data_IF_073499985684
#
_entry.id   IF_073499985684
#
_cell.length_a   1.000
_cell.length_b   1.000
_cell.length_c   1.000
_cell.angle_alpha   90.00
_cell.angle_beta   90.00
_cell.angle_gamma   90.00
#
_symmetry.space_group_name_H-M   'P 1'
#
loop_
_entity.id
_entity.type
_entity.pdbx_description
1 polymer ?
#
# COMPACT_ATOMS: atom_id res chain seq x y z
N UNK A 1 -13.06 10.27 19.72
CA UNK A 1 -11.88 10.83 19.49
C UNK A 1 -11.67 11.29 18.10
N UNK A 2 -11.43 12.59 18.49
CA UNK A 2 -10.67 13.02 17.14
C UNK A 2 -9.64 12.72 16.65
N UNK A 3 -9.68 12.17 15.29
CA UNK A 3 -8.95 11.51 14.29
C UNK A 3 -8.92 9.91 14.35
N UNK A 4 -7.73 8.95 13.64
CA UNK A 4 -7.90 7.71 13.69
C UNK A 4 -6.40 7.39 14.22
N UNK A 5 -6.15 6.05 14.75
CA UNK A 5 -4.49 5.44 14.81
C UNK A 5 -4.23 4.97 13.86
N UNK A 6 -2.81 4.73 14.14
CA UNK A 6 -2.03 3.90 13.11
C UNK A 6 -1.24 2.66 14.11
N UNK A 7 -1.34 1.66 13.40
CA UNK A 7 -1.08 0.39 13.84
C UNK A 7 0.33 0.33 13.63
N UNK A 8 1.72 -0.09 14.26
CA UNK A 8 2.97 -0.40 14.13
C UNK A 8 3.03 -1.60 14.15
N UNK A 9 3.58 -2.56 13.55
CA UNK A 9 4.13 -3.56 13.61
C UNK A 9 5.29 -3.79 13.76
N UNK A 10 5.85 -4.17 15.25
CA UNK A 10 7.14 -3.91 15.70
C UNK A 10 8.71 -3.91 15.16
N UNK A 11 7.89 -5.92 14.48
CA UNK A 11 8.98 -6.34 14.32
C UNK A 11 8.29 -7.91 13.00
N UNK A 12 9.12 -8.49 12.44
CA UNK A 12 8.56 -9.33 11.34
C UNK A 12 8.09 -10.42 12.19
N UNK A 13 6.88 -10.98 12.28
CA UNK A 13 6.74 -12.21 12.83
C UNK A 13 6.50 -13.13 11.86
N UNK A 14 6.98 -13.05 10.84
CA UNK A 14 7.53 -14.48 10.20
C UNK A 14 8.63 -14.46 9.74
N UNK A 15 9.62 -13.90 10.42
CA UNK A 15 11.23 -14.34 10.62
C UNK A 15 11.32 -15.57 11.50
N UNK A 16 12.45 -16.23 11.79
CA UNK A 16 12.19 -17.48 12.05
C UNK A 16 11.31 -18.65 12.29
N UNK A 17 10.64 -19.20 11.20
CA UNK A 17 9.54 -19.92 10.52
C UNK A 17 7.90 -19.13 11.02
N UNK A 18 8.11 -18.31 11.97
CA UNK A 18 6.67 -17.26 12.31
C UNK A 18 6.22 -18.09 13.61
N UNK A 19 6.00 -15.76 14.63
CA UNK A 19 6.28 -15.99 15.62
C UNK A 19 4.16 -16.54 16.31
N UNK A 20 4.26 -17.27 16.99
CA UNK A 20 2.56 -17.13 17.04
C UNK A 20 1.85 -15.72 17.53
N UNK A 21 2.47 -14.63 18.05
CA UNK A 21 2.19 -14.06 18.50
C UNK A 21 2.62 -12.28 17.57
N UNK A 22 2.11 -11.74 17.24
CA UNK A 22 2.59 -10.12 16.61
C UNK A 22 2.50 -8.94 17.58
N UNK A 23 3.28 -8.16 17.79
CA UNK A 23 3.47 -7.09 18.43
C UNK A 23 3.37 -5.84 17.55
N UNK A 24 2.49 -5.46 18.11
CA UNK A 24 1.32 -3.67 17.64
C UNK A 24 1.94 -2.80 18.65
N UNK A 25 1.94 -1.75 17.96
CA UNK A 25 1.43 -0.81 18.67
C UNK A 25 0.68 0.30 18.13
N UNK A 26 -0.44 1.03 18.87
CA UNK A 26 -0.86 1.82 18.51
C UNK A 26 -0.76 3.71 18.60
N UNK A 27 -0.38 4.40 17.68
CA UNK A 27 -0.68 5.99 18.24
C UNK A 27 -1.64 6.73 17.18
N UNK A 28 -1.80 8.03 17.57
CA UNK A 28 -2.61 8.67 16.53
C UNK A 28 -1.83 9.27 14.95
N UNK A 29 -2.47 9.26 14.04
CA UNK A 29 -2.03 9.20 12.84
C UNK A 29 -2.14 11.04 12.55
N UNK A 30 -1.31 11.34 12.36
CA UNK A 30 -1.40 13.25 12.06
C UNK A 30 -0.80 12.71 10.31
N UNK A 31 -1.50 13.59 9.72
CA UNK A 31 -1.34 13.24 8.30
C UNK A 31 -0.18 13.91 7.48
N UNK A 32 0.26 15.55 8.55
CA UNK A 32 1.66 15.64 8.00
C UNK A 32 2.59 15.48 8.87
N UNK A 33 2.47 14.39 9.86
CA UNK A 33 3.50 14.34 10.73
C UNK A 33 3.62 14.81 12.34
N UNK A 34 2.95 16.06 12.58
CA UNK A 34 2.98 16.55 13.54
C UNK A 34 3.03 15.89 14.77
N UNK A 35 3.06 16.22 16.16
CA UNK A 35 3.09 15.60 17.49
C UNK A 35 2.12 16.61 18.21
N UNK A 36 1.17 15.85 18.41
CA UNK A 36 0.14 17.16 19.40
C UNK A 36 0.17 16.86 20.72
N UNK A 37 0.09 18.18 21.34
CA UNK A 37 0.19 17.68 23.15
C UNK A 37 -1.12 16.76 23.01
N UNK A 38 -0.91 15.52 24.45
CA UNK A 38 -1.86 14.53 24.52
C UNK A 38 -2.04 13.68 23.35
N UNK A 39 -1.36 13.53 21.90
CA UNK A 39 -0.88 12.54 21.61
C UNK A 39 -0.58 10.63 22.18
N UNK A 40 0.62 11.21 23.52
CA UNK A 40 0.78 10.09 24.14
C UNK A 40 -0.40 9.65 24.70
N UNK A 41 -1.67 10.39 25.49
CA UNK A 41 -2.74 9.92 26.12
C UNK A 41 -3.49 9.05 25.29
N UNK A 42 -3.65 9.24 23.87
CA UNK A 42 -4.72 8.98 23.11
C UNK A 42 -4.54 7.39 22.55
N UNK A 43 -5.62 6.96 22.99
CA UNK A 43 -5.71 5.28 22.77
C UNK A 43 -7.11 5.02 22.31
N UNK A 44 -7.00 4.13 21.19
CA UNK A 44 -8.41 3.65 20.84
C UNK A 44 -8.95 2.14 21.26
N UNK A 45 -9.87 1.84 21.31
CA UNK A 45 -10.41 0.25 21.27
C UNK A 45 -10.50 -0.08 19.69
N UNK A 46 -9.51 -0.60 19.13
CA UNK A 46 -9.30 -0.70 17.37
C UNK A 46 -9.17 -2.16 17.15
N UNK A 47 -10.34 -3.13 16.88
CA UNK A 47 -9.85 -4.38 16.23
C UNK A 47 -9.10 -4.97 15.13
N UNK A 48 -8.12 -5.43 15.82
CA UNK A 48 -7.17 -5.65 14.68
C UNK A 48 -7.63 -6.81 13.70
N UNK A 49 -8.07 -6.99 12.15
CA UNK A 49 -8.03 -7.98 11.71
C UNK A 49 -6.71 -8.31 10.99
N UNK A 50 -5.99 -9.89 11.19
CA UNK A 50 -5.05 -9.91 10.89
C UNK A 50 -5.32 -11.20 9.32
N UNK A 51 -4.40 -11.20 8.32
CA UNK A 51 -5.28 -11.98 6.93
C UNK A 51 -3.38 -12.67 7.15
N UNK A 52 -3.02 -13.84 6.68
CA UNK A 52 -2.50 -14.25 5.70
C UNK A 52 -2.03 -15.28 4.26
N UNK A 53 -1.77 -15.87 3.88
CA UNK A 53 -1.46 -17.24 2.65
C UNK A 53 -2.16 -18.35 3.33
N UNK A 54 -2.07 -18.54 5.14
CA UNK A 54 -2.39 -19.47 5.65
C UNK A 54 -4.03 -19.24 6.10
N UNK A 55 -4.50 -18.05 5.99
CA UNK A 55 -5.64 -17.70 6.45
C UNK A 55 -6.32 -16.50 7.34
N UNK A 56 -7.30 -16.71 7.64
CA UNK A 56 -7.45 -14.80 8.91
C UNK A 56 -7.26 -15.70 10.03
N UNK A 57 -6.84 -14.78 10.88
CA UNK A 57 -6.99 -14.94 12.10
C UNK A 57 -8.33 -14.41 12.97
N UNK A 58 -8.90 -14.72 13.77
CA UNK A 58 -10.23 -14.40 15.16
C UNK A 58 -9.84 -12.80 14.90
N UNK A 59 -10.93 -12.18 15.43
CA UNK A 59 -10.36 -10.51 15.23
C UNK A 59 -10.23 -10.65 16.64
N UNK A 60 -9.12 -9.52 17.40
CA UNK A 60 -8.28 -9.55 18.40
C UNK A 60 -8.46 -7.58 18.71
N UNK A 61 -8.41 -7.43 19.93
CA UNK A 61 -8.80 -5.76 20.20
C UNK A 61 -7.47 -5.31 20.41
N UNK A 62 -6.78 -4.34 20.01
CA UNK A 62 -6.13 -3.13 20.89
C UNK A 62 -6.94 -2.18 21.88
N UNK A 63 -6.71 -2.59 23.34
CA UNK A 63 -7.42 -2.05 24.27
C UNK A 63 -6.70 -0.84 24.95
N UNK A 64 -7.02 0.31 25.10
CA UNK A 64 -6.59 0.88 26.47
C UNK A 64 -6.55 0.24 27.56
N UNK A 65 -5.59 0.81 28.46
CA UNK A 65 -4.81 1.81 27.64
C UNK A 65 -3.45 1.73 27.45
N UNK A 66 -3.53 0.37 27.10
CA UNK A 66 -1.96 -0.51 26.54
C UNK A 66 -1.77 0.37 25.28
N UNK A 67 -0.92 1.23 24.95
CA UNK A 67 -0.92 1.24 23.29
C UNK A 67 -0.11 0.20 22.50
N UNK A 68 0.76 -0.90 23.32
CA UNK A 68 1.41 -1.77 22.72
C UNK A 68 1.13 -3.05 23.74
N UNK A 69 0.80 -3.80 22.32
CA UNK A 69 0.15 -5.44 22.71
C UNK A 69 0.86 -6.39 22.36
N UNK A 70 1.37 -7.79 22.39
CA UNK A 70 1.68 -8.76 21.74
C UNK A 70 -0.51 -9.80 21.29
N UNK A 71 -0.51 -9.76 19.86
CA UNK A 71 -1.45 -9.93 19.40
C UNK A 71 -1.76 -11.52 18.81
N UNK A 72 -2.06 -12.07 19.46
CA UNK A 72 -2.31 -13.55 19.14
C UNK A 72 -2.82 -13.58 17.65
N UNK A 73 -2.16 -14.62 16.72
CA UNK A 73 -2.32 -14.66 15.16
C UNK A 73 -2.59 -16.45 15.02
N UNK A 74 -2.54 -16.91 16.43
CA UNK A 74 -3.06 -18.73 16.15
C UNK A 74 -1.94 -19.06 15.15
N UNK A 75 -2.71 -19.51 13.78
CA UNK A 75 -1.94 -20.39 13.19
C UNK A 75 -1.34 -19.53 12.20
N UNK A 76 -2.24 -17.53 11.54
CA UNK A 76 -1.78 -16.94 11.06
C UNK A 76 -0.35 -16.94 9.79
N UNK A 77 0.90 -17.34 10.86
CA UNK A 77 1.84 -16.71 11.11
C UNK A 77 3.03 -17.89 10.44
N UNK A 78 2.32 -19.35 11.33
CA UNK A 78 3.21 -20.51 10.63
C UNK A 78 3.42 -20.93 9.16
N UNK A 79 5.15 -20.42 8.68
CA UNK A 79 5.07 -20.60 7.33
C UNK A 79 4.39 -19.95 6.61
N UNK A 80 3.90 -18.55 7.15
CA UNK A 80 3.15 -17.74 6.25
C UNK A 80 4.10 -16.97 5.44
N UNK A 81 4.00 -16.73 3.99
CA UNK A 81 4.89 -15.60 3.12
C UNK A 81 4.71 -14.36 3.15
N UNK A 82 3.37 -14.15 3.81
CA UNK A 82 3.23 -12.49 3.69
C UNK A 82 2.41 -12.57 5.21
N UNK A 83 1.84 -11.52 6.08
CA UNK A 83 1.41 -11.04 6.77
C UNK A 83 0.36 -9.58 6.30
N UNK A 84 -1.14 -9.65 6.95
CA UNK A 84 -1.26 -7.89 6.71
C UNK A 84 -2.71 -7.58 7.46
N UNK A 85 -2.63 -6.80 8.49
CA UNK A 85 -3.26 -6.47 9.24
C UNK A 85 -4.46 -5.24 8.49
N UNK A 86 -5.15 -4.97 9.60
CA UNK A 86 -6.56 -4.54 8.46
C UNK A 86 -6.95 -5.01 7.42
N UNK A 87 -6.98 -6.84 7.17
CA UNK A 87 -7.44 -7.66 6.39
C UNK A 87 -8.54 -7.23 5.57
N UNK A 88 -9.25 -6.43 4.42
CA UNK A 88 -10.16 -6.73 3.47
C UNK A 88 -10.65 -5.31 4.31
N UNK A 89 -9.68 -3.93 4.43
CA UNK A 89 -9.68 -2.78 5.08
C UNK A 89 -11.43 -2.10 5.65
N UNK A 90 -11.70 -2.90 6.59
CA UNK A 90 -13.06 -2.91 7.01
C UNK A 90 -13.30 -1.18 7.75
N UNK A 91 -12.19 -1.18 8.61
CA UNK A 91 -11.99 -0.15 9.40
C UNK A 91 -10.91 1.08 9.47
N UNK A 92 -11.22 2.05 9.82
CA UNK A 92 -10.15 3.74 9.15
C UNK A 92 -9.09 3.80 10.35
N UNK A 93 -8.23 2.67 10.10
CA UNK A 93 -6.74 2.54 10.69
C UNK A 93 -5.84 2.30 9.65
N UNK A 94 -4.63 2.96 9.45
CA UNK A 94 -3.18 2.61 8.47
C UNK A 94 -2.46 2.18 9.55
N UNK A 95 -1.51 1.04 8.44
CA UNK A 95 -1.09 0.09 9.65
C UNK A 95 0.84 0.49 8.60
N UNK A 96 1.60 0.39 9.96
CA UNK A 96 2.71 0.58 9.51
C UNK A 96 4.06 -0.76 9.58
N UNK A 97 4.38 -1.03 8.76
CA UNK A 97 5.15 -2.47 8.83
C UNK A 97 6.64 -2.29 8.87
N UNK A 98 7.05 -3.06 9.34
CA UNK A 98 8.75 -2.83 9.45
C UNK A 98 8.87 -3.55 8.20
N UNK A 99 10.10 -2.71 7.85
CA UNK A 99 10.57 -2.80 6.23
C UNK A 99 10.51 -4.06 5.81
N UNK A 100 11.20 -5.44 6.04
CA UNK A 100 11.18 -7.08 6.02
C UNK A 100 9.50 -7.49 5.66
N UNK A 101 8.87 -6.91 6.46
CA UNK A 101 7.00 -7.78 6.40
C UNK A 101 6.46 -6.90 5.27
N UNK A 102 6.53 -5.68 4.90
CA UNK A 102 6.87 -4.98 3.89
C UNK A 102 7.27 -5.30 2.34
N UNK A 103 8.09 -5.44 2.87
CA UNK A 103 8.48 -6.19 1.28
C UNK A 103 8.54 -7.78 0.90
N UNK A 104 7.65 -8.66 1.87
CA UNK A 104 7.29 -9.84 2.04
C UNK A 104 5.40 -9.58 1.04
N UNK A 105 4.77 -8.50 1.57
CA UNK A 105 3.83 -8.00 1.00
C UNK A 105 3.88 -7.32 -0.14
N UNK A 106 4.65 -6.74 -0.59
CA UNK A 106 4.81 -6.07 -2.12
C UNK A 106 5.50 -7.16 -2.93
N UNK A 107 5.95 -8.14 -2.45
CA UNK A 107 6.34 -9.17 -3.43
C UNK A 107 5.10 -10.26 -3.54
N UNK A 108 3.67 -10.23 -2.24
CA UNK A 108 3.00 -11.09 -2.63
C UNK A 108 1.47 -9.86 -3.30
N UNK A 109 1.53 -9.32 -3.33
CA UNK A 109 0.17 -8.57 -3.74
C UNK A 109 -0.62 -9.40 -4.27
N UNK A 110 -0.13 -10.46 -5.52
CA UNK A 110 -1.28 -10.68 -6.31
C UNK A 110 -1.76 -12.07 -5.79
N UNK A 111 -1.45 -12.18 -4.40
CA UNK A 111 -2.21 -13.21 -4.13
C UNK A 111 -3.48 -12.67 -2.65
N UNK A 112 -2.95 -11.21 -2.73
CA UNK A 112 -4.08 -10.40 -1.60
C UNK A 112 -5.48 -9.77 -2.49
N UNK A 113 -6.39 -9.47 -1.83
CA UNK A 113 -7.36 -9.08 -2.39
C UNK A 113 -7.45 -7.57 -2.73
N UNK A 114 -8.56 -7.20 -3.83
CA UNK A 114 -7.67 -5.19 -4.47
C UNK A 114 -7.76 -4.69 -3.22
N UNK A 115 -8.46 -4.67 -2.25
CA UNK A 115 -8.81 -3.79 -1.02
C UNK A 115 -7.83 -3.55 -0.55
N UNK A 116 -7.31 -4.85 -0.27
CA UNK A 116 -5.71 -4.91 0.86
C UNK A 116 -5.17 -4.29 -0.10
N UNK A 117 -4.49 -4.70 -1.35
CA UNK A 117 -3.64 -3.59 -2.07
C UNK A 117 -3.60 -2.74 -2.19
N UNK A 118 -5.20 -1.99 -2.44
CA UNK A 118 -5.52 -0.29 -2.80
C UNK A 118 -5.36 0.09 -1.06
N UNK A 119 -5.21 -0.65 0.33
CA UNK A 119 -5.20 0.01 1.45
C UNK A 119 -3.56 -0.29 1.92
N UNK A 120 -2.97 -0.85 1.19
CA UNK A 120 -1.38 -1.40 1.55
C UNK A 120 -0.74 0.13 0.59
N UNK A 121 -1.22 0.87 -0.65
CA UNK A 121 -0.48 1.91 -1.09
C UNK A 121 -1.08 2.94 -0.60
N UNK A 122 -2.36 2.99 -0.35
CA UNK A 122 -2.87 4.38 0.29
C UNK A 122 -2.32 4.70 1.90
N UNK A 123 -1.74 3.40 2.54
CA UNK A 123 -1.23 3.27 4.05
C UNK A 123 0.41 4.43 3.48
N UNK A 124 1.19 3.17 2.65
CA UNK A 124 2.66 3.73 2.46
C UNK A 124 2.72 4.91 1.92
N UNK A 125 1.90 5.49 0.87
CA UNK A 125 1.92 6.56 0.55
C UNK A 125 1.55 7.75 1.77
N UNK A 126 0.83 7.31 2.63
CA UNK A 126 0.13 8.40 3.75
C UNK A 126 1.28 8.43 4.93
N UNK A 127 1.80 7.25 5.07
CA UNK A 127 2.89 7.27 6.11
C UNK A 127 4.19 7.54 5.38
N UNK A 128 4.41 7.71 4.31
CA UNK A 128 5.83 8.01 3.74
C UNK A 128 5.33 9.37 3.76
N UNK A 129 4.10 10.84 3.58
CA UNK A 129 4.22 11.73 3.58
C UNK A 129 4.40 12.84 4.82
N UNK A 130 3.76 11.63 5.56
CA UNK A 130 3.83 11.78 8.02
C UNK A 130 5.33 11.82 8.27
N UNK A 131 6.62 11.30 7.55
CA UNK A 131 7.74 11.11 7.70
C UNK A 131 7.95 9.93 8.15
N UNK A 132 6.69 8.71 8.56
CA UNK A 132 6.90 8.09 9.44
C UNK A 132 7.05 6.29 8.68
N UNK A 133 7.81 6.78 7.31
CA UNK A 133 7.53 5.38 6.17
C UNK A 133 9.25 5.90 5.12
N UNK A 134 10.28 5.19 5.31
CA UNK A 134 11.32 5.36 4.27
C UNK A 134 10.37 5.51 2.97
N UNK A 135 11.02 6.80 1.72
CA UNK A 135 10.47 6.99 0.58
C UNK A 135 10.74 5.59 -0.40
N UNK A 136 12.16 5.20 -0.11
CA UNK A 136 12.09 4.04 -0.66
C UNK A 136 11.79 2.79 -0.45
N UNK A 137 11.06 2.55 0.71
CA UNK A 137 9.89 1.68 0.83
C UNK A 137 8.85 1.98 0.37
N UNK A 138 8.26 2.94 -0.21
CA UNK A 138 7.24 3.11 -0.78
C UNK A 138 7.80 2.76 -2.23
N UNK A 139 9.20 3.01 -2.67
CA UNK A 139 9.15 2.57 -4.72
C UNK A 139 9.53 1.08 -4.48
N UNK A 140 9.54 0.33 -2.88
CA UNK A 140 9.90 -1.04 -3.50
C UNK A 140 8.42 -1.81 -3.52
N UNK A 141 7.18 -1.21 -3.04
CA UNK A 141 5.87 -1.38 -2.45
C UNK A 141 5.51 -1.43 -4.35
N UNK A 142 5.68 0.07 -4.55
CA UNK A 142 5.50 0.32 -6.03
C UNK A 142 5.62 -0.16 -7.13
N UNK A 143 6.77 -0.96 -6.62
CA UNK A 143 7.65 -1.85 -7.92
C UNK A 143 6.62 -3.67 -8.00
N UNK A 144 6.02 -3.68 -7.03
CA UNK A 144 5.53 -4.96 -6.80
C UNK A 144 3.96 -4.93 -7.88
N UNK A 145 3.63 -3.91 -7.87
CA UNK A 145 2.52 -3.04 -8.99
C UNK A 145 2.61 -3.78 -10.22
N UNK A 146 4.00 -4.36 -10.82
CA UNK A 146 4.05 -3.72 -12.55
C UNK A 146 2.82 -4.51 -13.08
N UNK A 147 2.27 -5.75 -12.46
CA UNK A 147 1.57 -6.77 -12.91
C UNK A 147 0.12 -6.83 -12.55
N UNK A 148 -0.27 -4.94 -12.17
CA UNK A 148 -1.55 -5.30 -11.59
C UNK A 148 -2.35 -4.45 -12.57
N UNK A 149 -3.79 -5.71 -12.76
CA UNK A 149 -4.94 -5.28 -13.76
C UNK A 149 -6.33 -5.02 -13.16
N UNK A 150 -6.57 -4.43 -12.33
CA UNK A 150 -7.41 -3.59 -11.32
C UNK A 150 -7.51 -2.41 -11.63
N UNK A 151 -8.63 -2.04 -12.05
CA UNK A 151 -9.09 -0.64 -12.28
C UNK A 151 -9.22 0.29 -11.40
N UNK A 152 -9.92 -0.36 -10.12
CA UNK A 152 -9.71 0.60 -8.99
C UNK A 152 -8.33 0.63 -7.98
N UNK A 153 -7.44 -0.41 -7.93
CA UNK A 153 -6.11 -0.48 -7.63
C UNK A 153 -5.79 0.59 -8.68
N UNK A 154 -5.30 0.94 -9.89
CA UNK A 154 -4.95 1.12 -10.78
C UNK A 154 -5.18 3.10 -10.16
N UNK A 155 -6.62 3.35 -10.14
CA UNK A 155 -6.95 4.18 -9.44
C UNK A 155 -6.14 5.11 -8.11
N UNK A 156 -5.92 4.17 -6.87
CA UNK A 156 -4.87 4.54 -6.03
C UNK A 156 -2.92 4.54 -6.30
N UNK A 157 -2.86 3.93 -7.46
CA UNK A 157 -1.61 3.81 -8.62
C UNK A 157 -1.82 5.14 -8.98
N UNK A 158 -2.41 5.58 -9.71
CA UNK A 158 -2.42 6.91 -10.32
C UNK A 158 -2.44 8.10 -9.49
N UNK A 159 -3.45 7.93 -8.04
CA UNK A 159 -3.14 9.08 -7.31
C UNK A 159 -1.63 9.01 -6.41
N UNK A 160 -0.96 7.67 -6.63
CA UNK A 160 0.36 7.58 -5.22
C UNK A 160 1.34 8.43 -6.38
N UNK A 161 1.44 7.89 -7.95
CA UNK A 161 2.53 8.39 -8.83
C UNK A 161 1.79 10.08 -9.28
N UNK A 162 0.96 10.37 -9.23
CA UNK A 162 0.77 11.76 -9.40
C UNK A 162 1.26 12.72 -8.47
N UNK A 163 0.74 11.80 -7.12
CA UNK A 163 1.41 12.71 -5.63
C UNK A 163 3.17 13.06 -5.74
N UNK A 164 3.73 11.61 -6.43
CA UNK A 164 5.04 11.87 -6.98
C UNK A 164 5.47 12.31 -7.30
N UNK A 165 4.93 12.75 -8.35
CA UNK A 165 5.22 13.35 -9.76
C UNK A 165 4.93 15.14 -9.20
N UNK A 166 4.43 15.53 -8.76
CA UNK A 166 3.98 16.56 -8.00
C UNK A 166 5.19 17.25 -7.31
N UNK A 167 6.28 16.43 -6.66
CA UNK A 167 7.54 16.53 -5.32
C UNK A 167 8.31 16.46 -6.40
N UNK A 168 8.44 15.58 -7.63
CA UNK A 168 9.80 15.43 -8.48
C UNK A 168 9.72 16.68 -8.87
N UNK A 169 8.71 17.47 -9.98
CA UNK A 169 8.60 18.63 -10.67
C UNK A 169 8.75 20.11 -9.52
N UNK A 170 9.00 20.13 -8.37
CA UNK A 170 8.91 21.15 -7.06
C UNK A 170 10.27 21.83 -7.22
N UNK A 171 11.49 20.83 -7.72
CA UNK A 171 12.72 21.26 -7.42
C UNK A 171 14.15 20.04 -7.98
N UNK A 172 13.53 18.41 -8.10
CA UNK A 172 14.24 17.67 -8.38
C UNK A 172 15.36 17.95 -9.66
N UNK A 173 16.21 17.38 -9.91
CA UNK A 173 17.14 17.57 -10.89
C UNK A 173 16.54 16.65 -11.76
N UNK A 174 17.07 17.19 -13.18
CA UNK A 174 16.55 16.38 -14.43
C UNK A 174 16.27 15.31 -14.49
N UNK A 175 17.69 14.69 -14.37
CA UNK A 175 17.86 13.15 -14.16
C UNK A 175 16.90 12.49 -12.96
N UNK A 176 16.78 13.02 -11.88
CA UNK A 176 16.08 12.21 -11.24
C UNK A 176 14.09 12.43 -11.57
N UNK A 177 14.26 13.69 -12.56
CA UNK A 177 12.67 13.58 -12.67
C UNK A 177 12.67 12.36 -14.22
N UNK A 178 13.70 12.57 -15.30
CA UNK A 178 13.77 11.32 -15.75
C UNK A 178 13.73 10.12 -15.89
N UNK A 179 13.88 9.36 -14.29
CA UNK A 179 14.45 8.07 -13.88
C UNK A 179 13.01 8.01 -13.04
N UNK A 180 12.06 9.04 -12.68
CA UNK A 180 10.94 8.55 -12.14
C UNK A 180 9.67 8.71 -13.44
N UNK A 181 9.92 9.15 -14.43
CA UNK A 181 9.03 9.24 -15.57
C UNK A 181 9.24 7.70 -16.12
N UNK A 182 10.96 6.93 -15.76
CA UNK A 182 10.93 5.52 -16.92
C UNK A 182 10.41 4.55 -15.67
N UNK A 183 10.85 4.93 -14.33
CA UNK A 183 10.32 4.19 -13.50
C UNK A 183 8.48 3.75 -13.39
N UNK A 184 7.65 4.83 -13.49
CA UNK A 184 6.71 5.33 -13.39
C UNK A 184 5.52 4.49 -15.05
N UNK A 185 6.52 4.42 -16.38
CA UNK A 185 6.53 4.05 -17.98
C UNK A 185 6.19 2.46 -17.73
N UNK A 186 7.31 1.70 -17.02
CA UNK A 186 7.40 0.62 -16.29
C UNK A 186 6.26 0.08 -15.92
N UNK A 187 5.25 0.76 -14.98
CA UNK A 187 4.11 0.25 -14.01
C UNK A 187 2.91 0.26 -15.34
N UNK A 188 3.02 1.58 -16.09
CA UNK A 188 1.67 1.90 -16.82
C UNK A 188 1.60 0.91 -18.14
N UNK A 189 3.24 0.89 -19.23
CA UNK A 189 3.25 0.04 -20.04
C UNK A 189 2.78 -1.39 -20.38
N UNK A 190 3.28 -1.89 -19.34
CA UNK A 190 2.70 -3.41 -19.04
C UNK A 190 1.02 -3.40 -18.89
N UNK A 191 0.64 -2.68 -17.93
CA UNK A 191 -0.84 -2.64 -17.86
C UNK A 191 -1.96 -2.40 -19.07
N UNK A 192 -1.56 -1.01 -19.36
CA UNK A 192 -2.07 -0.79 -20.75
C UNK A 192 -2.01 -2.07 -22.19
N UNK A 193 -1.06 -2.83 -22.09
CA UNK A 193 -0.71 -3.82 -23.01
C UNK A 193 -1.73 -4.72 -23.07
N UNK A 194 -1.92 -4.44 -21.87
CA UNK A 194 -3.47 -5.63 -21.66
C UNK A 194 -4.79 -5.29 -21.71
N UNK A 195 -5.35 -4.08 -21.73
CA UNK A 195 -6.64 -3.20 -22.05
C UNK A 195 -6.57 -2.93 -23.28
N UNK A 196 -5.55 -2.42 -24.16
CA UNK A 196 -5.20 -1.75 -25.24
C UNK A 196 -6.31 -0.51 -25.51
N UNK A 197 -6.16 0.20 -26.71
CA UNK A 197 -6.56 1.12 -27.32
C UNK A 197 -8.12 0.97 -27.08
N UNK A 198 -8.50 -0.11 -28.17
CA UNK A 198 -9.92 -0.54 -28.34
C UNK A 198 -10.85 -1.04 -27.66
N UNK A 199 -11.76 -0.71 -27.34
CA UNK A 199 -12.75 -1.92 -26.39
C UNK A 199 -13.35 -3.31 -27.45
N UNK A 200 -12.83 -4.04 -26.93
CA UNK A 200 -13.96 -5.89 -27.77
C UNK A 200 -14.60 -6.14 -26.99
N UNK A 201 -15.51 -6.85 -27.48
CA UNK A 201 -16.56 -7.75 -27.32
C UNK A 201 -16.58 -8.56 -26.05
N UNK A 202 -15.13 -8.86 -25.61
CA UNK A 202 -14.66 -9.77 -24.46
C UNK A 202 -14.63 -8.86 -23.49
N UNK A 203 -14.39 -7.75 -23.84
CA UNK A 203 -14.04 -6.99 -22.30
C UNK A 203 -14.94 -6.79 -21.39
N UNK A 204 -14.45 -6.80 -20.02
CA UNK A 204 -15.41 -6.99 -18.60
C UNK A 204 -15.47 -5.43 -18.51
N UNK A 205 -15.81 -5.32 -17.13
CA UNK A 205 -16.38 -3.84 -16.85
C UNK A 205 -15.19 -3.13 -16.53
N UNK A 206 -14.35 -4.16 -15.98
CA UNK A 206 -12.67 -3.98 -15.20
C UNK A 206 -11.97 -3.18 -16.35
N UNK A 207 -11.62 -4.21 -17.37
CA UNK A 207 -11.15 -3.64 -18.60
C UNK A 207 -11.41 -2.35 -19.15
N UNK A 208 -12.64 -2.25 -19.29
CA UNK A 208 -13.02 -1.08 -19.84
C UNK A 208 -12.16 0.24 -18.96
N UNK A 209 -12.60 0.37 -17.55
CA UNK A 209 -12.35 0.93 -16.72
C UNK A 209 -11.20 1.25 -16.18
N UNK A 210 -10.02 0.16 -16.57
CA UNK A 210 -8.82 0.24 -16.45
C UNK A 210 -7.92 1.03 -18.08
N UNK A 211 -8.69 0.64 -19.16
CA UNK A 211 -8.36 1.33 -20.18
C UNK A 211 -8.28 2.90 -19.80
N UNK A 212 -9.58 3.24 -19.65
CA UNK A 212 -9.94 4.61 -19.41
C UNK A 212 -8.97 5.43 -17.99
N UNK A 213 -8.52 4.57 -17.30
CA UNK A 213 -7.95 5.00 -15.90
C UNK A 213 -6.31 5.44 -16.25
N UNK A 214 -5.87 4.24 -17.50
CA UNK A 214 -4.48 4.38 -17.71
C UNK A 214 -3.98 5.59 -18.64
N UNK A 215 -4.98 5.69 -19.89
CA UNK A 215 -5.02 6.78 -20.81
C UNK A 215 -4.18 8.22 -20.50
N UNK A 216 -4.90 8.50 -19.49
CA UNK A 216 -4.12 9.69 -18.85
C UNK A 216 -2.76 9.91 -18.15
N UNK A 217 -1.93 8.36 -17.68
CA UNK A 217 -0.92 7.91 -17.20
C UNK A 217 -0.28 8.05 -18.54
N UNK A 218 -0.65 6.84 -19.43
CA UNK A 218 0.54 7.15 -21.05
C UNK A 218 0.73 8.50 -21.21
N UNK A 219 -0.19 9.46 -21.30
CA UNK A 219 0.33 10.77 -21.64
C UNK A 219 1.02 11.36 -20.76
N UNK A 220 0.90 11.11 -19.62
CA UNK A 220 1.93 11.73 -18.99
C UNK A 220 3.72 11.02 -18.45
N UNK A 221 3.15 9.84 -18.93
CA UNK A 221 4.68 8.69 -18.41
C UNK A 221 5.42 8.27 -19.07
N UNK A 222 4.58 7.71 -20.28
CA UNK A 222 4.57 6.94 -21.63
C UNK A 222 4.67 8.01 -23.02
N UNK A 223 5.25 9.02 -22.34
CA UNK A 223 4.58 10.16 -24.03
C UNK A 223 5.67 9.92 -24.68
N UNK A 224 7.11 9.81 -24.61
CA UNK A 224 8.37 8.96 -25.55
C UNK A 224 7.99 7.71 -26.17
N UNK A 225 7.05 6.96 -25.86
CA UNK A 225 6.92 5.76 -26.78
C UNK A 225 6.19 6.15 -27.82
N UNK A 226 6.28 5.43 -29.26
CA UNK A 226 5.90 6.26 -30.38
C UNK A 226 4.50 5.10 -30.60
N UNK A 227 4.29 4.25 -29.82
CA UNK A 227 2.72 3.29 -30.18
C UNK A 227 2.05 4.13 -28.87
N UNK A 228 2.27 5.91 -28.31
CA UNK A 228 1.59 6.37 -27.57
C UNK A 228 1.43 7.26 -28.43
N UNK A 229 1.89 8.12 -29.09
CA UNK A 229 2.09 9.38 -29.76
C UNK A 229 1.58 9.33 -31.21
N UNK A 230 1.70 8.00 -31.74
CA UNK A 230 0.78 8.10 -33.28
C UNK A 230 -0.29 7.79 -33.19
#
# INVERSE_FOLDING_TARGET
>A
QMGFPVLKVLQDPLEGGGDAEVEVEQAWFLADGSVEAGDDAKAWVAPVLMGSDKGQAPVVFMEPPQKKQKLSCGFCTQGASWLKLNFGQHIPVRVLYPPTLLQRLARSLQALPAEDRIGLLADSYALCKAGALDPMQLVHVLEGFRSEANDKVWSELNAVLGGLDRVVRQGLSAETSAAFIGFAAKLVAPAFAQVGWDATESDDDNKKKLRSTLVGSLARYCFRDPAVVA
#
